data_IF_179232663788
#
_entry.id   IF_179232663788
#
_cell.length_a   1.000
_cell.length_b   1.000
_cell.length_c   1.000
_cell.angle_alpha   90.00
_cell.angle_beta   90.00
_cell.angle_gamma   90.00
#
_symmetry.space_group_name_H-M   'P 1'
#
loop_
_entity.id
_entity.type
_entity.pdbx_description
1 polymer ?
#
# COMPACT_ATOMS: atom_id res chain seq x y z
N UNK A 1 -16.63 -8.84 17.48
CA UNK A 1 -16.15 -9.21 15.88
C UNK A 1 -15.19 -7.79 15.50
N UNK A 2 -14.06 -7.77 15.82
CA UNK A 2 -13.37 -6.62 15.26
C UNK A 2 -13.32 -5.94 13.77
N UNK A 3 -14.39 -5.16 13.97
CA UNK A 3 -14.76 -4.55 12.08
C UNK A 3 -13.28 -4.42 11.77
N UNK A 4 -12.80 -5.40 10.35
CA UNK A 4 -11.60 -5.04 10.06
C UNK A 4 -11.66 -3.34 9.09
N UNK A 5 -11.14 -2.39 10.06
CA UNK A 5 -10.90 -1.08 9.57
C UNK A 5 -10.12 -1.16 8.15
N UNK A 6 -10.86 -0.04 7.09
CA UNK A 6 -10.28 -0.22 5.74
C UNK A 6 -9.69 1.21 5.81
N UNK A 7 -7.79 1.62 5.33
CA UNK A 7 -7.57 2.41 5.58
C UNK A 7 -7.67 3.11 3.86
N UNK A 8 -7.77 4.28 3.45
CA UNK A 8 -7.26 4.90 1.47
C UNK A 8 -6.58 5.76 2.37
N UNK A 9 -5.21 5.55 1.51
CA UNK A 9 -4.32 6.95 1.76
C UNK A 9 -3.89 7.50 0.27
N UNK A 10 -3.81 8.93 0.55
CA UNK A 10 -3.39 9.63 -0.35
C UNK A 10 -2.27 9.06 -1.88
N UNK A 11 -1.97 8.77 -2.89
CA UNK A 11 -1.52 8.78 -3.92
C UNK A 11 -0.15 8.68 -3.49
N UNK A 12 -0.42 10.22 -3.41
CA UNK A 12 1.27 11.58 -3.16
C UNK A 12 2.17 10.11 -2.48
N UNK A 13 1.62 9.56 -1.42
CA UNK A 13 1.90 9.04 0.10
C UNK A 13 2.11 7.70 -0.06
N UNK A 14 1.24 6.74 -0.63
CA UNK A 14 1.01 5.23 -0.48
C UNK A 14 2.34 4.50 -1.36
N UNK A 15 2.08 5.16 -2.55
CA UNK A 15 3.27 4.69 -3.81
C UNK A 15 4.74 4.44 -3.22
N UNK A 16 4.73 5.94 -3.06
CA UNK A 16 6.68 5.71 -2.27
C UNK A 16 6.34 4.83 -1.47
N UNK A 17 5.38 4.55 0.03
CA UNK A 17 5.13 3.81 1.36
C UNK A 17 5.15 2.33 0.61
N UNK A 18 4.82 2.06 -0.64
CA UNK A 18 4.89 0.70 -0.86
C UNK A 18 6.06 -0.33 -1.59
N UNK A 19 6.62 1.65 -2.57
CA UNK A 19 7.92 1.13 -3.21
C UNK A 19 9.01 1.07 -1.94
N UNK A 20 9.39 1.86 -0.82
CA UNK A 20 10.05 1.58 0.03
C UNK A 20 9.85 0.44 0.43
N UNK A 21 8.74 -0.35 0.71
CA UNK A 21 8.71 -1.82 1.23
C UNK A 21 8.97 -2.86 0.50
N UNK A 22 8.68 -2.27 -1.01
CA UNK A 22 9.32 -3.56 -2.27
C UNK A 22 10.90 -3.49 -2.33
N UNK A 23 11.16 -2.20 -2.17
CA UNK A 23 12.83 -1.92 -1.70
C UNK A 23 13.56 -3.16 -0.71
N UNK A 24 13.30 -2.06 0.20
CA UNK A 24 13.76 -2.76 1.67
C UNK A 24 13.49 -4.77 2.17
N UNK A 25 12.16 -5.05 1.22
CA UNK A 25 11.52 -6.30 0.80
C UNK A 25 12.57 -7.39 0.55
N UNK A 26 13.40 -6.44 -0.48
CA UNK A 26 14.09 -7.14 -2.20
C UNK A 26 12.69 -7.79 -3.18
N UNK A 27 11.73 -7.55 -3.34
CA UNK A 27 10.77 -7.97 -3.71
C UNK A 27 9.41 -7.87 -3.68
N UNK A 28 7.86 -7.34 -4.09
CA UNK A 28 7.06 -7.13 -4.05
C UNK A 28 6.23 -8.68 -3.40
N UNK A 29 6.61 -9.58 -3.97
CA UNK A 29 6.09 -10.88 -3.48
C UNK A 29 6.60 -11.63 -1.71
N UNK A 30 7.98 -10.67 -1.64
CA UNK A 30 8.62 -10.87 -0.23
C UNK A 30 7.74 -9.43 0.70
N UNK A 31 7.87 -8.69 0.25
CA UNK A 31 6.67 -7.44 1.07
C UNK A 31 5.61 -8.14 1.60
N UNK A 32 5.08 -8.76 0.44
CA UNK A 32 3.55 -8.60 0.54
C UNK A 32 3.55 -10.29 1.47
N UNK A 33 4.34 -11.02 1.93
CA UNK A 33 4.17 -12.28 3.37
C UNK A 33 4.66 -11.24 4.18
N UNK A 34 5.56 -10.73 4.23
CA UNK A 34 6.29 -9.97 5.56
C UNK A 34 4.94 -9.07 6.42
N UNK A 35 4.18 -8.48 5.08
CA UNK A 35 2.66 -7.84 5.66
C UNK A 35 1.82 -8.98 6.14
N UNK A 36 1.82 -10.33 5.77
CA UNK A 36 1.03 -11.29 6.46
C UNK A 36 -0.45 -11.48 5.36
N UNK A 37 -0.07 -11.34 3.70
CA UNK A 37 -0.90 -12.10 2.84
C UNK A 37 0.00 -13.40 2.50
N UNK A 38 -1.10 -14.27 2.53
CA UNK A 38 -0.47 -15.59 2.51
C UNK A 38 -0.94 -16.31 1.34
N UNK A 39 -1.15 -15.98 0.13
CA UNK A 39 -2.18 -16.61 -0.98
C UNK A 39 -0.66 -17.68 -1.22
N UNK A 40 -1.04 -18.74 -1.77
CA UNK A 40 -0.09 -19.64 -2.71
C UNK A 40 0.36 -19.16 -3.68
N UNK A 41 -0.78 -18.88 -4.45
CA UNK A 41 -0.73 -18.60 -5.94
C UNK A 41 -0.14 -17.44 -5.79
N UNK A 42 -0.75 -16.01 -5.91
CA UNK A 42 -0.39 -14.43 -5.87
C UNK A 42 -0.11 -13.57 -4.73
N UNK A 43 0.73 -14.03 -3.82
CA UNK A 43 0.53 -13.30 -2.67
C UNK A 43 0.84 -11.91 -2.79
N UNK A 44 1.30 -11.44 -3.70
CA UNK A 44 1.52 -9.73 -4.08
C UNK A 44 0.12 -9.11 -4.46
N UNK A 45 -1.44 -10.30 -4.91
CA UNK A 45 -1.98 -9.68 -5.99
C UNK A 45 -3.08 -8.85 -4.56
N UNK A 46 -2.72 -8.69 -3.82
CA UNK A 46 -3.73 -7.87 -3.06
C UNK A 46 -3.00 -6.42 -2.51
N UNK A 47 -1.82 -6.66 -2.88
CA UNK A 47 -0.83 -5.76 -2.56
C UNK A 47 -1.01 -4.83 -3.47
N UNK A 48 -0.70 -5.60 -4.81
CA UNK A 48 -1.29 -4.51 -6.54
C UNK A 48 -1.99 -3.82 -6.68
N UNK A 49 -3.30 -4.50 -5.84
CA UNK A 49 -4.63 -3.39 -5.55
C UNK A 49 -4.80 -2.59 -4.71
N UNK A 50 -3.27 -2.63 -3.54
CA UNK A 50 -3.61 -1.36 -3.06
C UNK A 50 -2.77 -0.10 -3.77
N UNK A 51 -1.23 -0.84 -4.20
CA UNK A 51 -0.99 0.12 -4.95
C UNK A 51 -1.49 0.54 -6.32
N UNK A 52 -2.19 0.01 -7.06
CA UNK A 52 -3.17 0.85 -8.08
C UNK A 52 -4.27 1.76 -7.70
N UNK A 53 -4.63 1.75 -6.15
CA UNK A 53 -5.71 2.54 -5.38
C UNK A 53 -6.99 1.75 -5.73
N UNK A 54 -7.04 0.65 -5.97
CA UNK A 54 -8.19 -0.18 -6.39
C UNK A 54 -8.80 -0.57 -5.32
N UNK A 55 -7.97 -1.30 -3.83
CA UNK A 55 -8.71 -1.53 -2.90
C UNK A 55 -7.58 -0.48 -1.72
N UNK A 56 -8.37 -0.39 -0.44
CA UNK A 56 -7.71 0.38 0.86
C UNK A 56 -6.62 -0.84 1.34
N UNK A 57 -6.01 -0.36 2.28
CA UNK A 57 -5.32 -0.96 3.34
C UNK A 57 -5.87 -1.33 4.04
N UNK A 58 -6.05 -3.29 4.80
CA UNK A 58 -6.40 -3.50 5.68
C UNK A 58 -5.26 -2.82 7.09
N UNK A 59 -6.36 -2.60 7.87
CA UNK A 59 -5.36 -2.12 9.48
C UNK A 59 -4.24 -2.93 10.10
N UNK A 60 -4.68 -3.80 10.26
CA UNK A 60 -3.92 -4.71 10.50
C UNK A 60 -2.46 -5.03 9.53
N UNK A 61 -2.67 -4.96 8.25
CA UNK A 61 -1.39 -5.25 6.88
C UNK A 61 -0.71 -3.70 7.09
N UNK A 62 -1.51 -2.52 7.58
CA UNK A 62 -0.71 -1.43 7.19
C UNK A 62 0.01 -1.36 8.88
N UNK A 63 -0.03 -1.83 9.69
CA UNK A 63 0.77 -1.58 11.18
C UNK A 63 1.50 -2.61 10.71
N UNK A 64 1.64 -4.01 10.38
CA UNK A 64 3.05 -4.93 9.57
C UNK A 64 4.01 -4.06 8.94
N UNK A 65 3.31 -3.31 7.90
CA UNK A 65 3.71 -2.43 7.12
C UNK A 65 4.82 -1.48 7.96
N UNK A 66 3.84 -0.63 8.66
CA UNK A 66 4.52 0.38 9.51
C UNK A 66 6.16 -0.34 10.21
N UNK A 67 5.53 -0.91 11.17
CA UNK A 67 6.34 -1.88 11.63
C UNK A 67 7.51 -2.16 10.82
N UNK A 68 7.26 -3.15 9.77
CA UNK A 68 8.62 -3.43 9.24
C UNK A 68 9.87 -2.20 8.99
N UNK A 69 8.66 -1.34 7.76
CA UNK A 69 9.38 0.18 7.70
C UNK A 69 10.10 1.32 8.58
N UNK A 70 10.10 0.88 10.31
CA UNK A 70 10.30 1.66 11.33
C UNK A 70 9.28 3.00 11.71
N UNK A 71 8.27 3.07 10.58
CA UNK A 71 7.22 3.84 11.22
C UNK A 71 6.37 3.83 11.97
N UNK A 72 5.73 4.84 13.07
CA UNK A 72 4.03 4.50 13.95
C UNK A 72 3.36 4.58 12.35
N UNK A 73 1.62 3.84 13.14
CA UNK A 73 0.85 3.52 12.72
C UNK A 73 0.63 5.21 12.60
N UNK A 74 0.36 6.06 13.24
CA UNK A 74 -0.19 7.07 13.62
C UNK A 74 0.72 8.49 12.28
N UNK A 75 1.95 8.00 12.18
CA UNK A 75 2.88 8.64 10.88
C UNK A 75 1.89 8.52 9.29
N UNK A 76 1.64 7.38 9.40
CA UNK A 76 0.97 7.15 8.18
C UNK A 76 -0.42 7.52 7.60
N UNK A 77 -1.18 7.27 9.19
CA UNK A 77 -2.78 7.66 9.02
C UNK A 77 -2.86 9.17 9.39
N UNK A 78 -1.91 10.06 9.04
CA UNK A 78 -2.01 11.13 8.59
C UNK A 78 -2.40 11.82 7.44
N UNK A 79 -2.03 10.92 6.43
CA UNK A 79 -2.28 10.68 5.10
C UNK A 79 -3.39 10.03 4.35
N UNK A 80 -4.12 9.93 5.75
CA UNK A 80 -5.63 8.66 5.66
C UNK A 80 -6.43 9.67 4.74
N UNK A 81 -7.37 9.43 3.89
CA UNK A 81 -8.53 10.31 3.02
C UNK A 81 -9.73 9.14 3.29
N UNK A 82 -10.71 9.89 3.01
CA UNK A 82 -12.52 9.49 3.02
C UNK A 82 -12.76 8.63 2.02
N UNK A 83 -12.35 8.45 1.43
CA UNK A 83 -12.77 8.15 0.13
C UNK A 83 -11.59 7.32 -0.90
N UNK A 84 -11.63 6.39 -1.69
CA UNK A 84 -10.93 5.72 -2.58
C UNK A 84 -11.19 7.31 -3.71
N UNK A 85 -11.66 7.79 -4.22
CA UNK A 85 -11.48 9.00 -5.09
C UNK A 85 -10.17 9.65 -4.93
N UNK A 86 -10.47 10.68 -3.80
CA UNK A 86 -9.26 11.07 -2.87
C UNK A 86 -7.99 10.22 -3.17
N UNK A 87 -8.09 9.22 -2.74
CA UNK A 87 -6.57 8.22 -2.82
C UNK A 87 -6.23 8.46 -3.81
N UNK A 88 -6.84 8.69 -5.22
CA UNK A 88 -6.46 8.02 -6.25
C UNK A 88 -6.16 9.56 -6.76
N UNK A 89 -6.66 10.45 -6.28
CA UNK A 89 -5.88 12.04 -6.98
C UNK A 89 -4.65 11.70 -7.30
N UNK A 90 -4.07 12.47 -8.56
CA UNK A 90 -2.82 12.01 -9.13
C UNK A 90 -2.17 10.97 -8.70
N UNK A 91 -2.76 9.92 -9.16
CA UNK A 91 -2.44 8.34 -9.07
C UNK A 91 -1.68 8.13 -10.23
N UNK A 92 -2.04 8.39 -11.61
CA UNK A 92 -0.81 7.97 -12.37
C UNK A 92 -0.17 8.73 -12.34
N UNK A 93 0.63 9.84 -12.38
CA UNK A 93 1.52 10.90 -11.92
C UNK A 93 2.52 10.47 -11.00
N UNK A 94 1.91 9.54 -9.80
CA UNK A 94 2.71 9.28 -8.50
C UNK A 94 2.93 8.03 -8.88
N UNK A 95 2.22 6.96 -10.09
CA UNK A 95 3.07 5.67 -10.38
C UNK A 95 4.29 5.96 -11.48
N UNK A 96 3.96 6.66 -12.32
CA UNK A 96 5.05 7.25 -13.28
C UNK A 96 6.58 7.14 -12.16
N UNK A 97 6.04 8.86 -11.95
CA UNK A 97 7.09 8.89 -10.82
C UNK A 97 7.85 8.21 -10.16
N UNK A 98 7.36 7.15 -9.75
CA UNK A 98 8.16 5.99 -8.46
C UNK A 98 8.18 5.15 -9.22
N UNK A 99 8.27 4.67 -10.99
CA UNK A 99 8.53 4.01 -11.67
C UNK A 99 8.12 2.53 -11.82
N UNK A 100 6.86 2.76 -11.50
CA UNK A 100 5.34 1.79 -11.97
C UNK A 100 4.61 1.96 -12.87
N UNK A 101 5.53 2.34 -14.01
CA UNK A 101 4.75 3.39 -15.41
C UNK A 101 3.87 1.97 -16.03
N UNK A 102 4.28 0.30 -15.77
CA UNK A 102 2.95 -0.24 -16.74
C UNK A 102 1.56 -0.37 -15.73
N UNK A 103 1.49 0.52 -14.67
CA UNK A 103 0.22 0.49 -13.62
C UNK A 103 -0.39 1.41 -13.99
N UNK A 104 0.38 2.57 -14.94
CA UNK A 104 -0.29 3.34 -15.01
C UNK A 104 -0.96 3.43 -15.89
N UNK A 105 -2.31 4.15 -16.01
CA UNK A 105 -3.18 4.13 -17.25
C UNK A 105 -3.51 5.42 -17.91
#
# INVERSE_FOLDING_TARGET
>A
MAQKRKVWLIADFRIPLIREGIEQADGINRLARIIGYRSRIHPAWPLRQILIGRQPFPIDRLEKLAYFLHYTLDEILRYEVSSQRLANEHNDRALKSNGFFSYSV
#
